data_IF_561031585303
#
_entry.id   IF_561031585303
#
_cell.length_a   1.000
_cell.length_b   1.000
_cell.length_c   1.000
_cell.angle_alpha   90.00
_cell.angle_beta   90.00
_cell.angle_gamma   90.00
#
_symmetry.space_group_name_H-M   'P 1'
#
loop_
_entity.id
_entity.type
_entity.pdbx_description
1 polymer ?
#
# COMPACT_ATOMS: atom_id res chain seq x y z
N UNK A 1 -20.62 -13.93 0.33
CA UNK A 1 -20.65 -12.15 0.75
C UNK A 1 -20.39 -12.92 1.73
N UNK A 2 -18.60 -12.53 1.99
CA UNK A 2 -17.51 -12.17 3.43
C UNK A 2 -17.55 -11.08 3.87
N UNK A 3 -18.68 -10.62 4.20
CA UNK A 3 -18.41 -9.71 4.88
C UNK A 3 -18.01 -9.69 6.54
N UNK A 4 -17.44 -9.31 7.41
CA UNK A 4 -16.61 -9.11 8.67
C UNK A 4 -15.89 -10.66 8.99
N UNK A 5 -14.49 -10.67 8.66
CA UNK A 5 -13.57 -10.56 9.93
C UNK A 5 -12.94 -9.05 9.82
N UNK A 6 -13.35 -8.37 10.27
CA UNK A 6 -12.57 -6.88 10.41
C UNK A 6 -10.96 -7.24 10.22
N UNK A 7 -10.08 -7.16 9.30
CA UNK A 7 -8.92 -7.73 8.93
C UNK A 7 -7.91 -7.11 9.79
N UNK A 8 -7.19 -7.92 10.58
CA UNK A 8 -5.82 -7.17 10.80
C UNK A 8 -5.33 -5.90 9.72
N UNK A 9 -5.40 -5.63 8.79
CA UNK A 9 -5.02 -4.48 7.74
C UNK A 9 -6.40 -3.66 8.08
N UNK A 10 -7.36 -3.61 8.25
CA UNK A 10 -8.89 -2.57 8.40
C UNK A 10 -8.00 -2.22 9.96
N UNK A 11 -7.89 -2.92 11.27
CA UNK A 11 -7.34 -2.70 12.36
C UNK A 11 -6.46 -1.96 13.17
N UNK A 12 -5.36 -2.59 12.30
CA UNK A 12 -4.19 -2.61 12.86
C UNK A 12 -3.38 -2.67 11.73
N UNK A 13 -3.55 -1.57 10.50
CA UNK A 13 -2.60 -1.86 9.16
C UNK A 13 -1.48 -1.70 9.48
N UNK A 14 -0.58 -0.66 10.38
CA UNK A 14 0.96 -1.14 10.58
C UNK A 14 1.59 -2.46 11.06
N UNK A 15 0.52 -3.11 12.56
CA UNK A 15 0.84 -4.25 12.98
C UNK A 15 0.80 -5.51 11.55
N UNK A 16 -0.32 -5.28 10.83
CA UNK A 16 -0.23 -5.93 9.49
C UNK A 16 0.93 -5.82 8.30
N UNK A 17 1.44 -4.81 7.92
CA UNK A 17 2.47 -4.14 7.41
C UNK A 17 3.79 -4.79 7.80
N UNK A 18 3.78 -5.40 9.36
CA UNK A 18 4.89 -5.58 10.35
C UNK A 18 4.87 -7.16 9.52
N UNK A 19 3.59 -7.81 10.00
CA UNK A 19 3.42 -9.23 9.58
C UNK A 19 3.89 -9.91 8.34
N UNK A 20 3.20 -8.71 7.49
CA UNK A 20 3.72 -9.31 6.14
C UNK A 20 5.07 -9.23 5.26
N UNK A 21 5.50 -8.22 6.03
CA UNK A 21 7.17 -8.02 6.27
C UNK A 21 8.19 -9.17 6.58
N UNK A 22 7.86 -9.76 7.91
CA UNK A 22 8.44 -10.34 8.31
C UNK A 22 7.94 -12.32 7.61
N UNK A 23 6.82 -12.26 7.16
CA UNK A 23 6.16 -13.80 6.11
C UNK A 23 7.08 -13.48 4.94
N UNK A 24 7.23 -12.34 4.40
CA UNK A 24 8.32 -12.50 3.06
C UNK A 24 9.37 -12.31 3.38
N UNK A 25 10.48 -12.00 4.50
CA UNK A 25 11.56 -12.32 4.68
C UNK A 25 12.03 -13.94 5.24
N UNK A 26 11.01 -14.20 5.77
CA UNK A 26 11.16 -15.77 6.23
C UNK A 26 10.29 -16.52 4.98
N UNK A 27 9.86 -16.33 3.61
CA UNK A 27 9.30 -16.78 2.50
C UNK A 27 8.21 -17.70 2.89
N UNK A 28 7.50 -16.97 3.84
CA UNK A 28 5.98 -17.72 4.72
C UNK A 28 4.67 -17.88 3.63
N UNK A 29 5.34 -18.19 2.47
CA UNK A 29 3.78 -17.62 1.49
C UNK A 29 2.70 -17.97 1.66
N UNK A 30 2.53 -19.05 2.61
CA UNK A 30 0.74 -18.63 2.93
C UNK A 30 0.71 -18.46 4.09
N UNK A 31 1.40 -17.30 4.38
CA UNK A 31 0.76 -16.15 5.16
C UNK A 31 0.93 -14.76 4.69
N UNK A 32 0.94 -14.97 3.17
CA UNK A 32 0.82 -13.65 2.70
C UNK A 32 -0.26 -13.80 2.24
N UNK A 33 -1.25 -11.85 2.57
CA UNK A 33 -1.94 -11.65 2.53
C UNK A 33 -2.36 -10.86 1.09
N UNK A 34 -2.68 -11.83 -0.48
CA UNK A 34 -1.84 -11.38 -1.32
C UNK A 34 -3.04 -10.88 -1.91
N UNK A 35 -4.28 -10.51 -1.89
CA UNK A 35 -5.60 -9.57 -2.05
C UNK A 35 -4.71 -8.28 -1.40
N UNK A 36 -4.46 -7.57 -0.51
CA UNK A 36 -4.27 -6.34 0.54
C UNK A 36 -2.82 -5.70 -0.08
N UNK A 37 -1.87 -7.02 -0.05
CA UNK A 37 -0.75 -6.99 -0.92
C UNK A 37 -0.60 -5.96 -2.16
N UNK A 38 -1.35 -7.31 -3.28
CA UNK A 38 -1.42 -6.59 -4.59
C UNK A 38 -2.06 -5.08 -4.63
N UNK A 39 -3.42 -4.62 -3.41
CA UNK A 39 -3.57 -3.39 -3.63
C UNK A 39 -2.85 -2.13 -3.34
N UNK A 40 -2.13 -2.60 -2.05
CA UNK A 40 -1.03 -1.71 -1.75
C UNK A 40 0.04 -1.03 -2.74
N UNK A 41 0.68 -2.61 -3.35
CA UNK A 41 1.59 -1.75 -4.50
C UNK A 41 1.54 -1.77 -5.34
N UNK A 42 0.06 -1.74 -5.73
CA UNK A 42 -0.57 -0.56 -7.10
C UNK A 42 -0.88 0.52 -6.34
N UNK A 43 -1.12 0.52 -5.42
CA UNK A 43 -1.55 1.98 -5.03
C UNK A 43 -0.48 3.11 -4.70
N UNK A 44 0.70 2.43 -3.86
CA UNK A 44 2.13 3.08 -4.20
C UNK A 44 2.33 3.88 -5.70
N UNK A 45 2.27 2.50 -6.12
CA UNK A 45 2.66 2.95 -7.30
C UNK A 45 2.09 4.45 -8.43
N UNK A 46 0.66 4.32 -8.25
CA UNK A 46 -0.45 5.36 -8.76
C UNK A 46 0.12 6.78 -7.62
N UNK A 47 0.63 6.30 -7.02
CA UNK A 47 0.55 8.04 -5.78
C UNK A 47 2.32 8.28 -6.35
N UNK A 48 3.14 7.95 -6.45
CA UNK A 48 4.32 8.00 -7.05
C UNK A 48 4.56 8.04 -8.79
N UNK A 49 3.44 7.87 -9.15
CA UNK A 49 3.38 8.16 -10.46
C UNK A 49 2.49 9.58 -10.59
N UNK A 50 1.49 9.29 -9.76
CA UNK A 50 0.83 11.04 -9.71
C UNK A 50 1.39 12.26 -8.92
N UNK A 51 2.47 11.67 -8.57
CA UNK A 51 3.50 13.15 -7.38
C UNK A 51 4.58 13.38 -8.66
N UNK A 52 5.09 12.61 -9.30
CA UNK A 52 5.81 12.78 -10.65
C UNK A 52 5.05 13.49 -11.80
N UNK A 53 3.81 13.23 -12.41
CA UNK A 53 3.40 13.50 -13.09
C UNK A 53 2.58 15.12 -12.20
N UNK A 54 2.41 15.74 -11.04
CA UNK A 54 2.17 17.02 -10.41
C UNK A 54 3.34 17.54 -10.83
N UNK A 55 4.97 17.41 -10.36
CA UNK A 55 5.71 18.07 -10.04
C UNK A 55 6.33 18.62 -11.53
N UNK A 56 6.70 17.19 -12.90
CA UNK A 56 6.46 17.82 -14.41
C UNK A 56 5.53 18.60 -14.64
N UNK A 57 3.97 18.42 -14.65
CA UNK A 57 3.00 19.13 -15.33
C UNK A 57 2.47 20.58 -14.66
N UNK A 58 2.96 21.23 -13.36
CA UNK A 58 3.29 22.42 -12.31
C UNK A 58 4.82 22.95 -12.99
N UNK A 59 4.84 24.13 -13.83
CA UNK A 59 5.95 25.30 -13.89
C UNK A 59 5.55 25.89 -12.09
N UNK A 60 6.65 25.60 -11.69
CA UNK A 60 6.83 26.96 -10.54
C UNK A 60 6.44 27.92 -11.00
N UNK A 61 4.97 28.60 -10.97
CA UNK A 61 4.69 30.02 -11.29
C UNK A 61 3.40 30.17 -10.33
N UNK A 62 3.47 30.42 -9.19
CA UNK A 62 2.56 30.79 -8.61
C UNK A 62 3.89 31.66 -7.22
N UNK A 63 3.94 32.72 -7.81
CA UNK A 63 4.91 33.54 -6.80
C UNK A 63 3.20 35.24 -6.80
N UNK A 64 2.35 34.60 -5.69
CA UNK A 64 1.81 36.10 -4.97
C UNK A 64 2.82 36.80 -4.18
#
# INVERSE_FOLDING_TARGET
MDIDKQSLYDQDFYGWTQQQAKALEQRLVLELDWQNLREEIQALGRQEYRELVSRLSYPKLTIK
#
